data_IF_753633783821
#
_entry.id   IF_753633783821
#
_cell.length_a   1.000
_cell.length_b   1.000
_cell.length_c   1.000
_cell.angle_alpha   90.00
_cell.angle_beta   90.00
_cell.angle_gamma   90.00
#
_symmetry.space_group_name_H-M   'P 1'
#
loop_
_entity.id
_entity.type
_entity.pdbx_description
1 polymer ?
#
# COMPACT_ATOMS: atom_id res chain seq x y z
N UNK A 1 7.84 5.05 -40.87
CA UNK A 1 9.27 3.44 -40.41
C UNK A 1 10.16 4.47 -39.31
N UNK A 2 9.56 4.36 -38.31
CA UNK A 2 10.86 5.37 -36.92
C UNK A 2 12.20 4.98 -37.03
N UNK A 3 12.56 5.78 -37.70
CA UNK A 3 14.26 5.92 -37.67
C UNK A 3 15.60 6.42 -36.50
N UNK A 4 15.72 5.58 -35.21
CA UNK A 4 16.35 6.74 -34.67
C UNK A 4 16.79 5.70 -33.08
N UNK A 5 16.36 4.77 -32.92
CA UNK A 5 16.36 3.72 -31.69
C UNK A 5 17.39 3.01 -31.31
N UNK A 6 18.38 2.38 -33.03
CA UNK A 6 19.23 1.95 -33.46
C UNK A 6 20.77 1.57 -32.71
N UNK A 7 20.61 2.81 -32.11
CA UNK A 7 22.09 3.61 -31.48
C UNK A 7 22.21 3.39 -30.09
N UNK A 8 20.83 4.03 -29.04
CA UNK A 8 21.23 3.79 -27.96
C UNK A 8 21.10 2.81 -26.91
N UNK A 9 22.82 3.05 -26.58
CA UNK A 9 23.40 1.36 -25.79
C UNK A 9 22.67 1.39 -24.56
N UNK A 10 22.16 2.65 -23.41
CA UNK A 10 21.29 2.14 -22.31
C UNK A 10 19.91 1.71 -22.46
N UNK A 11 19.23 2.02 -23.57
CA UNK A 11 17.82 1.26 -24.27
C UNK A 11 18.41 0.04 -24.30
N UNK A 12 19.43 -0.24 -25.32
CA UNK A 12 19.46 -1.55 -25.33
C UNK A 12 19.89 -2.51 -24.24
N UNK A 13 20.71 -1.97 -23.31
CA UNK A 13 21.01 -2.44 -21.61
C UNK A 13 19.83 -2.71 -21.21
N UNK A 14 18.98 -1.65 -20.99
CA UNK A 14 17.79 -1.63 -20.50
C UNK A 14 16.53 -2.67 -21.01
N UNK A 15 16.60 -3.01 -22.17
CA UNK A 15 15.75 -4.01 -22.86
C UNK A 15 16.45 -5.39 -22.18
N UNK A 16 17.45 -5.40 -22.78
CA UNK A 16 18.38 -6.90 -22.04
C UNK A 16 18.24 -7.40 -20.81
N UNK A 17 18.38 -6.16 -19.88
CA UNK A 17 18.06 -6.24 -18.34
C UNK A 17 16.23 -7.04 -18.34
N UNK A 18 15.46 -6.22 -19.05
CA UNK A 18 14.10 -6.50 -18.94
C UNK A 18 13.60 -8.19 -19.93
N UNK A 19 14.65 -8.66 -20.49
CA UNK A 19 14.80 -10.01 -21.46
C UNK A 19 14.79 -11.18 -20.01
N UNK A 20 15.53 -10.78 -19.22
CA UNK A 20 16.22 -11.77 -17.87
C UNK A 20 14.99 -12.66 -17.65
N UNK A 21 15.10 -13.76 -17.49
CA UNK A 21 14.29 -14.80 -16.95
C UNK A 21 13.93 -15.27 -16.07
N UNK A 22 13.25 -15.34 -15.20
CA UNK A 22 12.80 -15.33 -13.69
C UNK A 22 12.12 -17.09 -13.73
N UNK A 23 13.17 -17.44 -12.79
CA UNK A 23 12.27 -18.78 -12.11
C UNK A 23 11.10 -18.81 -11.77
N UNK A 24 10.12 -20.13 -11.88
CA UNK A 24 8.94 -19.98 -11.33
C UNK A 24 9.13 -20.12 -9.85
N UNK A 25 8.64 -19.65 -8.93
CA UNK A 25 8.23 -20.04 -7.55
C UNK A 25 7.28 -21.38 -7.40
N UNK A 26 7.42 -22.08 -6.78
CA UNK A 26 6.17 -23.39 -6.46
C UNK A 26 5.74 -23.52 -4.81
N UNK A 27 4.40 -23.19 -5.00
CA UNK A 27 3.44 -23.60 -3.89
C UNK A 27 3.69 -24.51 -2.52
N UNK A 28 3.24 -24.27 -1.31
CA UNK A 28 3.33 -25.02 -0.48
C UNK A 28 2.13 -26.02 -0.34
N UNK A 29 1.99 -26.92 0.23
CA UNK A 29 2.90 -28.34 -0.07
C UNK A 29 3.14 -28.48 -1.52
N UNK A 30 2.61 -28.64 -2.50
CA UNK A 30 2.95 -28.91 -3.94
C UNK A 30 1.95 -28.04 -4.55
N UNK A 31 2.32 -28.13 -5.68
CA UNK A 31 1.78 -27.66 -6.93
C UNK A 31 2.14 -26.71 -8.08
N UNK A 32 1.73 -26.39 -9.32
CA UNK A 32 2.10 -25.71 -10.48
C UNK A 32 2.40 -24.37 -9.96
N UNK A 33 3.41 -23.91 -10.39
CA UNK A 33 3.58 -22.36 -10.44
C UNK A 33 2.36 -21.43 -10.68
N UNK A 34 2.02 -20.52 -9.80
CA UNK A 34 0.69 -19.47 -10.23
C UNK A 34 0.65 -19.57 -11.52
N UNK A 35 -0.34 -19.49 -12.49
CA UNK A 35 -0.57 -18.68 -13.85
C UNK A 35 0.31 -17.26 -14.37
N UNK A 36 0.10 -16.81 -13.76
CA UNK A 36 0.42 -15.56 -13.81
C UNK A 36 1.66 -14.97 -13.47
N UNK A 37 2.48 -16.21 -12.57
CA UNK A 37 3.98 -15.86 -12.34
C UNK A 37 4.71 -15.44 -13.74
N UNK A 38 5.49 -14.48 -13.26
CA UNK A 38 6.05 -13.77 -14.70
C UNK A 38 7.32 -14.48 -14.76
N UNK A 39 7.37 -14.79 -16.25
CA UNK A 39 8.47 -15.50 -16.89
C UNK A 39 9.87 -15.07 -17.05
N UNK A 40 9.48 -13.35 -17.34
CA UNK A 40 10.80 -12.27 -17.12
C UNK A 40 10.33 -10.70 -16.52
N UNK A 41 11.70 -10.52 -16.26
CA UNK A 41 11.48 -9.03 -15.84
C UNK A 41 10.36 -8.05 -16.36
N UNK A 42 10.21 -7.80 -17.68
CA UNK A 42 9.52 -7.38 -18.24
C UNK A 42 7.95 -7.63 -17.90
N UNK A 43 8.01 -8.92 -17.92
CA UNK A 43 6.14 -9.53 -17.90
C UNK A 43 6.46 -9.02 -15.96
N UNK A 44 6.77 -9.59 -15.56
CA UNK A 44 6.78 -8.77 -13.42
C UNK A 44 6.35 -7.32 -13.91
N UNK A 45 7.08 -6.63 -14.41
CA UNK A 45 7.02 -4.79 -14.39
C UNK A 45 5.55 -4.75 -15.16
N UNK A 46 4.81 -5.63 -16.17
CA UNK A 46 3.51 -5.43 -16.81
C UNK A 46 2.54 -6.16 -15.45
N UNK A 47 2.86 -6.97 -14.63
CA UNK A 47 1.36 -7.36 -13.87
C UNK A 47 0.80 -6.23 -13.24
N UNK A 48 -0.94 -6.36 -13.53
CA UNK A 48 -1.88 -5.58 -12.64
C UNK A 48 -2.16 -6.00 -11.44
N UNK A 49 -2.58 -5.34 -10.82
CA UNK A 49 -3.25 -5.17 -9.33
C UNK A 49 -3.76 -6.18 -9.06
N UNK A 50 -4.50 -6.57 -9.97
CA UNK A 50 -5.33 -7.75 -9.45
C UNK A 50 -4.65 -9.31 -10.09
N UNK A 51 -3.83 -8.85 -10.76
CA UNK A 51 -2.79 -10.40 -10.83
C UNK A 51 -1.27 -10.59 -9.42
N UNK A 52 -1.41 -9.41 -9.30
CA UNK A 52 -0.61 -9.01 -7.99
C UNK A 52 -1.50 -9.64 -6.84
N UNK A 53 -2.38 -9.21 -6.91
CA UNK A 53 -3.34 -9.97 -5.77
C UNK A 53 -3.29 -11.51 -5.67
N UNK A 54 -3.52 -11.90 -7.13
CA UNK A 54 -3.96 -13.34 -7.46
C UNK A 54 -2.93 -14.09 -6.60
N UNK A 55 -1.27 -13.43 -7.15
CA UNK A 55 -0.06 -14.37 -6.66
C UNK A 55 -0.27 -14.17 -5.40
N UNK A 56 -0.33 -13.01 -4.57
CA UNK A 56 0.02 -12.63 -3.16
C UNK A 56 -1.06 -14.08 -2.32
N UNK A 57 -2.09 -14.12 -2.68
CA UNK A 57 -3.19 -15.13 -2.61
C UNK A 57 -2.81 -15.94 -2.40
N UNK A 58 -2.47 -16.95 -3.83
CA UNK A 58 -1.83 -18.02 -4.39
C UNK A 58 -0.66 -18.39 -3.09
N UNK A 59 0.09 -17.97 -2.97
CA UNK A 59 1.47 -18.33 -1.74
C UNK A 59 1.21 -17.72 -0.30
N UNK A 60 -0.42 -17.66 -0.07
CA UNK A 60 -0.86 -17.93 1.59
C UNK A 60 0.25 -16.11 1.63
N UNK A 61 0.16 -15.27 1.19
CA UNK A 61 0.94 -14.15 1.53
C UNK A 61 -0.30 -12.63 1.91
N UNK A 62 -1.20 -13.15 1.60
CA UNK A 62 -2.51 -11.85 1.63
C UNK A 62 -3.90 -12.27 2.51
N UNK A 63 -3.59 -14.11 2.75
CA UNK A 63 -4.66 -14.53 3.28
C UNK A 63 -3.77 -15.36 3.81
N UNK A 64 -2.79 -14.81 5.71
CA UNK A 64 -2.54 -16.36 6.36
C UNK A 64 -2.79 -17.53 6.72
N UNK A 65 -1.88 -18.40 6.23
CA UNK A 65 -2.22 -19.98 7.02
C UNK A 65 -1.03 -20.52 6.83
N UNK A 66 -1.48 -22.04 7.18
CA UNK A 66 -0.21 -22.99 7.84
C UNK A 66 1.40 -22.52 6.96
N UNK A 67 1.31 -22.16 5.93
CA UNK A 67 2.22 -22.26 5.32
C UNK A 67 2.78 -20.67 4.60
N UNK A 68 2.42 -19.64 5.42
CA UNK A 68 3.05 -18.57 5.19
C UNK A 68 4.29 -17.90 5.91
N UNK A 69 4.58 -18.81 6.56
CA UNK A 69 6.32 -18.36 6.91
C UNK A 69 7.15 -19.42 7.17
N UNK A 70 6.50 -20.74 6.30
CA UNK A 70 7.26 -21.36 5.95
C UNK A 70 7.85 -21.44 4.10
N UNK A 71 7.91 -19.50 3.29
CA UNK A 71 8.17 -19.44 2.33
C UNK A 71 9.72 -18.45 2.69
N UNK A 72 10.46 -18.38 1.90
CA UNK A 72 12.03 -17.76 2.32
C UNK A 72 11.83 -16.27 2.46
N UNK A 73 11.04 -15.65 2.22
CA UNK A 73 10.20 -14.09 2.50
C UNK A 73 8.70 -14.06 3.10
N UNK A 74 8.26 -13.25 3.45
CA UNK A 74 6.90 -13.04 3.45
C UNK A 74 6.80 -11.47 3.03
N UNK A 75 5.42 -10.89 2.48
CA UNK A 75 5.01 -10.07 1.89
C UNK A 75 4.70 -9.24 2.50
N UNK A 76 4.16 -9.03 4.01
CA UNK A 76 3.16 -8.44 5.09
C UNK A 76 2.03 -7.91 4.00
N UNK A 77 1.47 -8.70 3.52
CA UNK A 77 0.75 -8.04 2.48
C UNK A 77 -0.89 -7.74 2.76
N UNK A 78 -1.16 -6.93 3.58
CA UNK A 78 -3.34 -6.55 3.82
C UNK A 78 -3.78 -5.54 2.82
N UNK A 79 -4.36 -6.68 2.50
CA UNK A 79 -5.61 -6.30 1.56
C UNK A 79 -6.42 -4.77 2.31
N UNK A 80 -6.80 -5.27 3.22
CA UNK A 80 -7.85 -4.21 3.37
C UNK A 80 -6.74 -2.58 3.54
N UNK A 81 -5.86 -2.47 4.17
CA UNK A 81 -5.09 -1.51 3.88
C UNK A 81 -4.02 -1.04 2.37
N UNK A 82 -4.11 -1.90 1.83
CA UNK A 82 -4.10 -1.43 0.36
C UNK A 82 -5.03 -1.44 -0.58
N UNK A 83 -6.54 -1.38 0.09
CA UNK A 83 -7.73 -1.33 -0.53
C UNK A 83 -7.26 0.60 -1.10
N UNK A 84 -8.36 0.70 -2.20
CA UNK A 84 -8.82 1.90 -2.84
C UNK A 84 -9.45 2.91 -1.55
N UNK A 85 -8.71 4.10 -1.60
CA UNK A 85 -9.25 4.92 -0.45
C UNK A 85 -10.45 4.99 -0.64
N UNK A 86 -11.46 4.96 0.68
CA UNK A 86 -13.00 5.63 0.83
C UNK A 86 -13.05 6.83 1.18
N UNK A 87 -13.19 7.98 0.22
CA UNK A 87 -13.02 8.82 0.85
C UNK A 87 -14.15 9.27 1.57
N UNK A 88 -13.63 10.29 2.72
CA UNK A 88 -14.45 10.80 3.12
C UNK A 88 -15.48 11.82 3.05
N UNK A 89 -16.60 11.45 2.67
CA UNK A 89 -17.82 12.63 2.66
C UNK A 89 -17.79 13.44 3.42
N UNK A 90 -17.90 13.35 4.91
CA UNK A 90 -17.51 14.49 5.76
C UNK A 90 -16.66 14.46 6.47
N UNK A 91 -16.67 16.01 6.28
CA UNK A 91 -15.36 16.51 7.77
C UNK A 91 -16.03 17.14 9.20
N UNK A 92 -15.70 16.96 10.19
CA UNK A 92 -15.48 17.56 11.02
C UNK A 92 -15.09 18.43 11.55
N UNK A 93 -15.52 19.88 12.07
CA UNK A 93 -15.05 20.99 12.30
C UNK A 93 -14.35 20.88 14.26
N UNK A 94 -13.85 21.84 14.20
CA UNK A 94 -12.82 21.35 15.59
C UNK A 94 -13.70 21.44 16.66
N UNK A 95 -14.93 22.18 16.65
CA UNK A 95 -16.12 21.99 17.54
C UNK A 95 -17.05 20.18 17.59
N UNK A 96 -16.54 19.75 16.72
CA UNK A 96 -17.35 18.22 16.77
C UNK A 96 -18.76 18.44 15.77
N UNK A 97 -18.83 19.47 15.03
CA UNK A 97 -20.48 19.57 14.43
C UNK A 97 -19.31 18.39 12.83
N UNK A 98 -20.18 17.80 12.70
CA UNK A 98 -20.52 17.29 11.01
C UNK A 98 -21.12 18.34 10.17
N UNK A 99 -20.85 19.08 9.22
CA UNK A 99 -20.97 20.06 8.46
C UNK A 99 -20.74 19.37 7.19
N UNK A 100 -21.54 19.19 6.06
CA UNK A 100 -21.40 18.27 4.56
C UNK A 100 -20.73 20.15 3.99
N UNK A 101 -19.77 19.85 3.20
CA UNK A 101 -18.93 21.19 2.78
C UNK A 101 -20.18 21.66 1.45
N UNK A 102 -20.11 22.71 1.28
CA UNK A 102 -20.67 23.65 0.50
C UNK A 102 -20.17 23.25 -1.43
N UNK A 103 -21.00 23.19 -2.69
CA UNK A 103 -20.16 22.38 -3.52
C UNK A 103 -18.87 23.57 -4.11
N UNK A 104 -19.38 24.97 -3.40
CA UNK A 104 -18.31 25.97 -3.57
C UNK A 104 -16.76 25.89 -2.69
N UNK A 105 -17.23 25.22 -1.61
CA UNK A 105 -16.11 24.67 -0.41
C UNK A 105 -15.29 23.33 -1.26
N UNK A 106 -15.90 22.71 -1.76
CA UNK A 106 -15.22 21.48 -2.59
C UNK A 106 -14.41 21.81 -3.72
N UNK A 107 -15.05 22.74 -4.40
CA UNK A 107 -14.30 23.30 -5.91
C UNK A 107 -12.76 23.47 -5.16
N UNK A 108 -12.91 24.86 -4.45
CA UNK A 108 -11.70 25.49 -3.76
C UNK A 108 -10.86 24.36 -2.85
N UNK A 109 -11.42 23.70 -2.14
CA UNK A 109 -10.72 22.81 -2.04
C UNK A 109 -9.85 21.98 -2.85
N UNK A 110 -10.28 21.49 -3.95
CA UNK A 110 -9.25 20.79 -5.32
C UNK A 110 -8.93 21.40 -5.86
N UNK A 111 -9.16 23.00 -6.39
CA UNK A 111 -7.99 23.88 -6.72
C UNK A 111 -6.83 24.27 -5.58
N UNK A 112 -7.05 23.94 -4.60
CA UNK A 112 -6.01 24.00 -3.94
C UNK A 112 -4.84 23.14 -3.42
N UNK A 113 -5.41 21.45 -3.61
CA UNK A 113 -4.66 20.68 -3.72
C UNK A 113 -4.13 21.26 -5.04
N UNK A 114 -4.79 21.13 -6.49
CA UNK A 114 -4.32 21.31 -6.92
C UNK A 114 -3.11 21.83 -7.74
N UNK A 115 -3.35 23.00 -7.20
CA UNK A 115 -2.22 24.28 -7.22
C UNK A 115 -0.60 23.68 -6.17
N UNK A 116 -1.09 23.11 -5.10
CA UNK A 116 0.05 22.87 -4.22
C UNK A 116 0.31 21.44 -5.00
N UNK A 117 -0.12 20.71 -6.19
CA UNK A 117 0.41 19.41 -6.97
C UNK A 117 1.61 20.27 -7.88
N UNK A 118 1.01 21.27 -8.26
CA UNK A 118 2.20 22.23 -8.90
C UNK A 118 3.32 22.71 -9.08
N UNK A 119 3.62 23.54 -7.76
CA UNK A 119 4.50 24.21 -6.59
C UNK A 119 5.41 22.63 -6.38
N UNK A 120 4.87 21.24 -6.97
CA UNK A 120 6.31 20.43 -5.81
C UNK A 120 6.59 19.69 -7.30
N UNK A 121 6.29 20.13 -8.47
CA UNK A 121 6.53 19.67 -9.90
C UNK A 121 5.83 19.73 -10.71
N UNK A 122 7.26 20.95 -11.80
CA UNK A 122 6.56 21.45 -12.92
C UNK A 122 6.80 20.65 -13.88
N UNK A 123 4.75 20.77 -14.64
CA UNK A 123 4.34 19.44 -15.44
C UNK A 123 4.79 19.59 -16.33
N UNK A 124 5.33 18.20 -17.43
CA UNK A 124 5.29 18.00 -18.55
C UNK A 124 3.85 17.84 -19.39
N UNK A 125 3.24 18.36 -19.87
CA UNK A 125 2.06 17.98 -20.23
C UNK A 125 1.28 17.43 -21.66
N UNK A 126 0.00 16.05 -20.88
CA UNK A 126 -0.26 15.73 -21.38
C UNK A 126 -1.41 14.60 -20.93
N UNK A 127 -2.23 15.95 -20.91
CA UNK A 127 -4.22 15.29 -21.08
C UNK A 127 -4.78 13.95 -20.49
N UNK A 128 -6.24 14.05 -20.42
CA UNK A 128 -6.83 13.44 -19.06
C UNK A 128 -7.89 12.60 -18.78
N UNK A 129 -8.09 12.02 -17.81
CA UNK A 129 -9.55 10.99 -17.78
C UNK A 129 -8.84 10.70 -16.07
N UNK A 130 -9.97 9.99 -15.72
CA UNK A 130 -11.45 10.32 -15.01
C UNK A 130 -11.61 10.10 -13.57
N UNK A 131 -12.37 11.16 -13.34
CA UNK A 131 -12.81 11.61 -11.65
C UNK A 131 -13.92 10.52 -11.27
N UNK A 132 -13.95 9.84 -9.70
CA UNK A 132 -14.86 8.72 -9.12
C UNK A 132 -14.10 9.66 -7.87
N UNK A 133 -15.43 10.14 -6.97
CA UNK A 133 -15.70 10.39 -5.65
C UNK A 133 -15.63 9.17 -4.28
N UNK A 134 -15.89 9.08 -3.44
CA UNK A 134 -16.09 8.34 -2.21
C UNK A 134 -16.82 8.56 -0.90
N UNK A 135 -17.28 7.97 -0.26
CA UNK A 135 -18.06 8.30 1.39
C UNK A 135 -17.06 7.90 2.74
N UNK A 136 -17.73 9.23 3.67
CA UNK A 136 -16.41 8.60 4.99
C UNK A 136 -17.00 8.01 6.35
N UNK A 137 -16.28 7.41 6.61
CA UNK A 137 -16.26 6.76 8.36
C UNK A 137 -15.11 6.94 9.08
N UNK A 138 -15.40 7.79 10.61
CA UNK A 138 -14.40 8.29 11.49
C UNK A 138 -13.79 7.45 12.22
N UNK A 139 -12.71 6.45 11.95
CA UNK A 139 -11.70 5.45 12.48
C UNK A 139 -10.75 5.46 11.53
N UNK A 140 -9.92 6.17 10.93
CA UNK A 140 -8.82 5.98 10.09
C UNK A 140 -7.43 6.54 11.40
N UNK A 141 -6.81 5.89 12.18
CA UNK A 141 -6.07 6.06 12.73
C UNK A 141 -4.36 6.03 12.06
N UNK A 142 -3.81 6.70 11.92
CA UNK A 142 -2.25 6.41 11.08
C UNK A 142 -1.79 5.28 10.36
N UNK A 143 -2.62 4.93 8.95
CA UNK A 143 -2.41 4.20 8.05
C UNK A 143 -1.45 5.38 7.33
N UNK A 144 -0.02 4.42 7.14
CA UNK A 144 0.86 4.79 6.44
C UNK A 144 0.18 5.79 4.89
N UNK A 145 -0.28 4.39 4.95
CA UNK A 145 -0.80 4.54 3.20
C UNK A 145 -2.41 4.61 2.70
N UNK A 146 -2.96 5.01 4.04
CA UNK A 146 -4.50 5.80 3.72
C UNK A 146 -4.27 6.67 2.59
N UNK A 147 -4.91 6.54 1.22
CA UNK A 147 -5.07 7.76 0.14
C UNK A 147 -4.28 7.55 -0.64
N UNK A 148 -3.73 6.42 -0.96
CA UNK A 148 -2.95 5.83 -1.84
C UNK A 148 -3.68 5.87 -3.40
N UNK A 149 -2.97 6.23 -4.21
CA UNK A 149 -3.49 5.94 -5.75
C UNK A 149 -3.38 4.73 -6.31
N UNK A 150 -4.08 4.45 -7.07
CA UNK A 150 -4.11 2.95 -7.52
C UNK A 150 -2.34 2.48 -8.39
N UNK A 151 -1.60 3.82 -9.25
CA UNK A 151 -0.59 3.56 -9.29
C UNK A 151 0.69 4.00 -8.54
N UNK A 152 0.41 4.01 -7.32
CA UNK A 152 1.53 4.32 -5.32
C UNK A 152 1.34 2.46 -5.50
N UNK A 153 -0.34 2.11 -4.88
CA UNK A 153 -0.23 0.70 -4.79
C UNK A 153 0.15 0.10 -5.72
N UNK A 154 -0.26 -0.40 -6.82
CA UNK A 154 0.45 -1.30 -7.54
C UNK A 154 2.58 -1.01 -7.38
N UNK A 155 2.84 0.20 -7.21
CA UNK A 155 4.36 -0.13 -6.75
C UNK A 155 4.42 -0.54 -5.76
N UNK A 156 3.92 -0.33 -4.57
CA UNK A 156 4.20 -0.86 -3.07
C UNK A 156 3.61 -2.65 -3.99
N UNK A 157 2.56 -2.92 -3.94
CA UNK A 157 2.29 -4.35 -4.55
C UNK A 157 3.54 -5.19 -5.49
N UNK A 158 3.82 -4.02 -6.32
CA UNK A 158 4.86 -5.03 -7.29
C UNK A 158 6.23 -5.31 -6.14
N UNK A 159 6.64 -4.03 -5.44
CA UNK A 159 8.00 -3.94 -4.66
C UNK A 159 7.77 -5.62 -3.81
N UNK A 160 6.70 -5.46 -3.04
CA UNK A 160 6.55 -6.63 -1.96
C UNK A 160 6.16 -8.10 -2.43
N UNK A 161 5.88 -8.27 -3.94
CA UNK A 161 6.49 -9.29 -4.77
C UNK A 161 7.41 -9.54 -5.15
N UNK A 162 8.05 -8.21 -5.69
CA UNK A 162 9.04 -8.87 -5.89
C UNK A 162 10.30 -8.97 -4.92
N UNK A 163 10.30 -8.31 -3.95
CA UNK A 163 11.36 -8.72 -2.74
C UNK A 163 11.16 -10.58 -2.57
N UNK A 164 9.58 -10.53 -2.39
CA UNK A 164 9.38 -11.45 -1.71
C UNK A 164 9.89 -13.12 -2.85
N UNK A 165 9.29 -13.07 -4.33
CA UNK A 165 10.58 -13.85 -5.24
C UNK A 165 12.05 -13.62 -5.48
N UNK A 166 12.53 -12.88 -4.56
CA UNK A 166 13.70 -12.64 -4.49
C UNK A 166 14.68 -12.10 -5.47
N UNK A 167 14.05 -10.72 -5.98
CA UNK A 167 14.28 -9.79 -6.86
C UNK A 167 15.23 -8.83 -6.31
N UNK A 168 16.19 -8.15 -6.34
CA UNK A 168 17.40 -7.50 -6.03
C UNK A 168 16.80 -5.83 -6.08
N UNK A 169 16.75 -4.48 -4.87
CA UNK A 169 16.17 -3.24 -5.12
C UNK A 169 15.05 -3.62 -5.06
N UNK A 170 14.20 -4.46 -4.51
CA UNK A 170 12.57 -4.41 -3.89
C UNK A 170 12.61 -4.18 -2.74
N UNK A 171 13.48 -3.80 -1.84
CA UNK A 171 13.42 -3.50 -0.80
C UNK A 171 12.62 -2.41 -0.28
N UNK A 172 11.74 -2.45 1.18
CA UNK A 172 10.59 -1.62 1.66
C UNK A 172 11.49 -0.54 2.17
N UNK A 173 10.96 0.95 1.61
CA UNK A 173 11.74 2.13 2.28
C UNK A 173 11.93 2.55 3.75
N UNK A 174 12.31 3.10 4.03
CA UNK A 174 13.13 3.22 5.37
C UNK A 174 11.84 3.20 6.59
N UNK A 175 11.58 4.83 5.81
CA UNK A 175 10.88 5.47 6.50
C UNK A 175 9.13 4.72 6.50
N UNK A 176 8.85 3.63 5.57
CA UNK A 176 7.93 2.84 5.53
C UNK A 176 7.90 1.88 6.36
N UNK A 177 9.47 1.46 6.85
CA UNK A 177 9.40 0.51 7.94
C UNK A 177 9.21 1.44 9.55
N UNK A 178 10.03 2.48 9.29
CA UNK A 178 9.84 3.39 10.72
C UNK A 178 8.41 3.53 11.10
N UNK A 179 7.45 3.93 10.07
CA UNK A 179 6.40 4.28 10.24
C UNK A 179 5.48 3.37 10.56
N UNK A 180 5.68 1.35 10.26
CA UNK A 180 5.44 0.39 10.38
C UNK A 180 5.58 0.26 12.17
N UNK A 181 6.75 0.58 12.35
CA UNK A 181 7.40 0.22 13.55
C UNK A 181 6.51 1.05 15.07
N UNK A 182 6.43 2.28 14.09
CA UNK A 182 5.97 3.71 15.44
C UNK A 182 4.59 3.30 15.89
N UNK A 183 3.74 2.94 14.81
CA UNK A 183 2.29 2.72 14.78
C UNK A 183 2.17 1.38 15.45
N UNK A 184 2.98 0.20 15.53
CA UNK A 184 3.02 -0.88 16.48
C UNK A 184 3.16 -0.42 17.64
N UNK A 185 4.35 0.13 17.90
CA UNK A 185 4.59 0.51 19.28
C UNK A 185 3.62 1.85 20.01
N UNK A 186 2.70 2.40 19.73
CA UNK A 186 1.96 3.52 19.60
C UNK A 186 0.93 2.25 20.08
N UNK A 187 0.33 1.71 19.11
CA UNK A 187 -0.44 0.23 19.61
C UNK A 187 0.33 -0.01 21.44
N UNK A 188 1.09 -0.55 20.89
CA UNK A 188 1.33 -1.49 22.10
C UNK A 188 1.35 -0.17 23.34
N UNK A 189 1.65 1.14 23.59
CA UNK A 189 1.73 1.98 24.43
C UNK A 189 0.34 1.88 25.09
N UNK A 190 -0.74 2.05 24.01
CA UNK A 190 -2.07 2.51 24.69
C UNK A 190 -2.47 1.43 24.82
N UNK A 191 -2.16 -0.26 24.47
CA UNK A 191 -2.95 -1.20 25.24
C UNK A 191 -2.53 -1.16 27.00
N UNK A 192 -0.77 -0.63 26.73
CA UNK A 192 -0.52 -0.92 28.52
C UNK A 192 -1.16 -0.08 29.10
N UNK A 193 -1.62 1.51 28.54
CA UNK A 193 -2.10 2.40 29.17
C UNK A 193 -3.69 2.30 29.72
N UNK A 194 -4.38 1.20 28.72
CA UNK A 194 -5.62 1.26 28.98
C UNK A 194 -6.19 -0.21 30.06
N UNK A 195 -4.76 -1.02 30.28
CA UNK A 195 -4.13 -2.19 30.98
C UNK A 195 -4.33 -1.55 32.43
N UNK A 196 -3.47 -0.53 32.70
CA UNK A 196 -3.32 0.00 33.99
C UNK A 196 -4.23 0.63 34.38
N UNK A 197 -5.26 1.67 33.50
CA UNK A 197 -6.36 2.34 33.94
C UNK A 197 -7.28 0.79 34.15
N UNK A 198 -7.27 0.08 33.98
CA UNK A 198 -8.07 -1.32 34.42
C UNK A 198 -7.87 -1.40 36.03
N UNK A 199 -6.81 -1.81 35.57
CA UNK A 199 -5.84 -2.53 36.80
C UNK A 199 -5.98 -1.35 38.52
N UNK A 200 -5.99 -0.11 37.93
CA UNK A 200 -6.62 1.01 39.29
C UNK A 200 -7.64 0.85 39.46
N UNK A 201 -8.92 0.55 38.68
CA UNK A 201 -9.97 0.68 38.72
C UNK A 201 -10.55 -0.42 39.71
N UNK A 202 -9.80 -1.52 39.72
CA UNK A 202 -9.87 -3.10 40.45
C UNK A 202 -9.22 -2.65 41.58
N UNK A 203 -7.72 -1.98 41.70
CA UNK A 203 -7.50 -1.81 42.71
C UNK A 203 -8.23 -1.03 44.20
N UNK A 204 -8.94 0.50 43.40
CA UNK A 204 -10.24 0.83 43.40
C UNK A 204 -11.13 0.79 44.75
N UNK A 205 -11.57 -0.32 43.42
CA UNK A 205 -12.94 -1.52 43.96
C UNK A 205 -12.80 -2.05 45.65
N UNK A 206 -11.15 -3.06 45.42
CA UNK A 206 -11.41 -3.67 46.67
C UNK A 206 -10.67 -2.99 47.72
N UNK A 207 -10.15 -1.54 47.44
CA UNK A 207 -10.31 -1.13 48.81
C UNK A 207 -11.17 -0.47 48.96
N UNK A 208 -12.72 0.00 48.47
CA UNK A 208 -13.91 0.60 48.53
C UNK A 208 -14.74 -0.60 49.76
N UNK A 209 -13.86 -1.82 49.28
CA UNK A 209 -14.86 -2.86 49.88
C UNK A 209 -14.13 -3.54 51.29
N UNK A 210 -13.20 -2.82 51.48
CA UNK A 210 -12.30 -3.08 53.22
C UNK A 210 -12.85 -1.85 54.08
#
# INVERSE_FOLDING_TARGET
MAPTTRRNSMLAKKIATLELTLAPLVPLPSGPPHPAFPKTLMAFHLLTEAELDSIAHYYHQSTPGPWSEHYPASMNWDKEFLAHPAIPTTVTSPNGHRRRLSQQEQDFLTDLIKTVEDLQHPIVPSQPEAEEQMDSSPTTRNNTYAGLSEKDRIRIKRRKVGKFIGLVGMETPAEEIAGRIQASLDRAIARGRDELRRNEEVMLRRRKML
#
